data_IF_499416486573
#
_entry.id   IF_499416486573
#
_cell.length_a   1.000
_cell.length_b   1.000
_cell.length_c   1.000
_cell.angle_alpha   90.00
_cell.angle_beta   90.00
_cell.angle_gamma   90.00
#
_symmetry.space_group_name_H-M   'P 1'
#
loop_
_entity.id
_entity.type
_entity.pdbx_description
1 polymer ?
#
# COMPACT_ATOMS: atom_id res chain seq x y z
N UNK A 1 -18.47 -5.29 -23.67
CA UNK A 1 -18.14 -4.21 -23.24
C UNK A 1 -17.11 -3.56 -22.32
N UNK A 2 -16.85 -2.33 -22.29
CA UNK A 2 -15.21 -2.28 -21.99
C UNK A 2 -15.42 -1.54 -20.89
N UNK A 3 -15.19 -3.04 -20.03
CA UNK A 3 -15.55 -3.17 -18.31
C UNK A 3 -14.61 -2.20 -18.02
N UNK A 4 -13.47 -1.84 -18.33
CA UNK A 4 -12.09 -0.57 -18.04
C UNK A 4 -12.77 1.09 -17.77
N UNK A 5 -13.80 1.52 -18.09
CA UNK A 5 -14.03 2.45 -18.24
C UNK A 5 -15.48 2.74 -17.69
N UNK A 6 -15.65 1.83 -17.10
CA UNK A 6 -17.14 1.92 -15.50
C UNK A 6 -16.60 2.89 -14.00
N UNK A 7 -17.66 3.57 -13.61
CA UNK A 7 -17.13 4.23 -12.46
C UNK A 7 -18.25 3.49 -11.85
N UNK A 8 -18.80 2.72 -11.84
CA UNK A 8 -19.43 1.34 -10.92
C UNK A 8 -19.07 0.34 -10.33
N UNK A 9 -17.34 0.42 -10.99
CA UNK A 9 -16.82 -0.93 -10.80
C UNK A 9 -16.60 -1.30 -9.35
N UNK A 10 -16.45 -0.39 -8.42
CA UNK A 10 -15.74 -0.25 -6.74
C UNK A 10 -17.22 -1.03 -6.11
N UNK A 11 -18.80 -0.67 -6.20
CA UNK A 11 -19.58 -1.13 -6.16
C UNK A 11 -20.32 -2.73 -6.38
N UNK A 12 -19.82 -2.80 -7.72
CA UNK A 12 -19.48 -4.19 -8.10
C UNK A 12 -18.91 -5.11 -7.29
N UNK A 13 -17.55 -4.67 -7.13
CA UNK A 13 -16.55 -5.50 -5.93
C UNK A 13 -17.51 -5.39 -4.70
N UNK A 14 -18.05 -4.38 -4.09
CA UNK A 14 -18.16 -4.70 -2.89
C UNK A 14 -19.53 -4.86 -2.44
N UNK A 15 -20.42 -4.60 -3.46
CA UNK A 15 -21.65 -5.03 -3.37
C UNK A 15 -22.27 -6.70 -3.83
N UNK A 16 -21.01 -7.46 -4.04
CA UNK A 16 -21.41 -8.80 -4.17
C UNK A 16 -21.72 -9.55 -3.10
N UNK A 17 -22.96 -10.25 -3.10
CA UNK A 17 -23.54 -11.56 -2.23
C UNK A 17 -21.94 -12.39 -1.42
N UNK A 18 -21.03 -12.31 -2.03
CA UNK A 18 -19.67 -13.22 -2.00
C UNK A 18 -18.64 -11.94 -1.24
N UNK A 19 -18.82 -11.14 -1.17
CA UNK A 19 -17.93 -10.10 -1.02
C UNK A 19 -18.40 -9.24 0.52
N UNK A 20 -17.80 -10.04 1.62
CA UNK A 20 -17.51 -9.67 3.12
C UNK A 20 -15.69 -10.19 3.71
N UNK A 21 -14.73 -8.73 2.89
CA UNK A 21 -13.54 -9.12 3.47
C UNK A 21 -12.67 -10.84 3.26
N UNK A 22 -13.37 -11.27 2.83
CA UNK A 22 -13.62 -13.27 2.46
C UNK A 22 -14.40 -13.37 3.86
N UNK A 23 -15.47 -14.31 3.80
CA UNK A 23 -16.25 -15.05 5.29
C UNK A 23 -14.58 -14.96 5.86
N UNK A 24 -15.06 -14.40 6.62
CA UNK A 24 -13.08 -14.33 7.81
C UNK A 24 -12.63 -14.95 7.85
N UNK A 25 -11.57 -15.33 7.05
CA UNK A 25 -10.24 -16.53 7.10
C UNK A 25 -10.72 -18.37 6.82
N UNK A 26 -11.61 -18.03 5.86
CA UNK A 26 -12.02 -19.17 5.70
C UNK A 26 -11.34 -20.49 5.48
N UNK A 27 -11.23 -21.75 6.11
CA UNK A 27 -9.90 -23.07 6.33
C UNK A 27 -9.82 -23.33 5.54
N UNK A 28 -9.87 -23.22 4.12
CA UNK A 28 -9.31 -23.76 2.87
C UNK A 28 -7.98 -23.17 2.31
N UNK A 29 -7.19 -24.79 2.13
CA UNK A 29 -6.02 -24.02 1.30
C UNK A 29 -6.45 -23.27 0.17
N UNK A 30 -5.45 -22.31 -0.35
CA UNK A 30 -5.41 -21.37 -1.72
C UNK A 30 -5.32 -22.45 -2.56
N UNK A 31 -6.29 -22.83 -3.64
CA UNK A 31 -5.66 -24.20 -4.74
C UNK A 31 -4.39 -23.84 -5.90
N UNK A 32 -3.63 -25.06 -5.73
CA UNK A 32 -2.36 -24.96 -6.37
C UNK A 32 -2.59 -24.38 -7.84
N UNK A 33 -1.84 -23.15 -8.60
CA UNK A 33 -2.07 -22.85 -9.76
C UNK A 33 -3.37 -21.70 -9.78
N UNK A 34 -4.32 -21.67 -8.91
CA UNK A 34 -5.04 -20.34 -8.78
C UNK A 34 -3.79 -19.26 -9.00
N UNK A 35 -5.08 -17.82 -9.52
CA UNK A 35 -4.47 -16.72 -9.70
C UNK A 35 -4.01 -16.40 -8.66
N UNK A 36 -4.46 -15.87 -7.64
CA UNK A 36 -4.40 -16.07 -6.00
C UNK A 36 -2.96 -16.61 -5.88
N UNK A 37 -2.92 -18.33 -5.61
CA UNK A 37 -1.80 -18.57 -5.48
C UNK A 37 -0.95 -18.14 -6.27
N UNK A 38 -0.99 -18.21 -7.59
CA UNK A 38 0.90 -17.65 -8.43
C UNK A 38 0.69 -16.08 -8.37
N UNK A 39 0.29 -15.54 -7.80
CA UNK A 39 0.47 -14.19 -7.20
C UNK A 39 1.71 -14.16 -6.14
N UNK A 40 0.95 -15.19 -4.93
CA UNK A 40 1.95 -15.36 -3.88
C UNK A 40 3.12 -15.96 -4.00
N UNK A 41 3.31 -17.11 -4.93
CA UNK A 41 4.45 -17.86 -5.25
C UNK A 41 5.63 -17.90 -5.92
N UNK A 42 4.58 -17.13 -7.39
CA UNK A 42 5.91 -17.06 -8.98
C UNK A 42 6.61 -15.79 -8.40
N UNK A 43 7.15 -14.97 -9.15
CA UNK A 43 8.25 -13.47 -8.99
C UNK A 43 7.68 -12.38 -9.47
N UNK A 44 8.53 -11.59 -9.05
CA UNK A 44 7.93 -10.25 -8.83
C UNK A 44 7.67 -9.85 -10.17
N UNK A 45 7.84 -10.43 -11.81
CA UNK A 45 7.55 -10.14 -13.24
C UNK A 45 6.27 -10.29 -12.84
N UNK A 46 5.80 -11.21 -12.39
CA UNK A 46 4.11 -11.76 -12.81
C UNK A 46 3.13 -10.69 -11.68
N UNK A 47 4.10 -10.60 -10.37
CA UNK A 47 3.09 -9.73 -9.40
C UNK A 47 2.99 -8.22 -10.01
N UNK A 48 4.56 -7.70 -10.79
CA UNK A 48 3.77 -6.11 -10.95
C UNK A 48 3.31 -6.66 -12.32
N UNK A 49 2.99 -7.62 -12.48
CA UNK A 49 2.03 -7.18 -14.00
C UNK A 49 0.66 -7.34 -13.65
N UNK A 50 0.34 -7.84 -12.40
CA UNK A 50 -1.21 -8.03 -11.86
C UNK A 50 -1.75 -7.63 -10.96
N UNK A 51 -0.84 -6.61 -9.85
CA UNK A 51 -1.37 -6.26 -8.65
C UNK A 51 -1.67 -4.81 -8.86
N UNK A 52 -3.15 -4.25 -9.07
CA UNK A 52 -3.93 -3.59 -9.01
C UNK A 52 -4.90 -3.02 -8.20
N UNK A 53 -4.85 -1.85 -8.05
CA UNK A 53 -5.68 -0.71 -7.30
C UNK A 53 -6.95 -0.45 -7.71
N UNK A 54 -7.79 -0.51 -7.60
CA UNK A 54 -9.30 0.03 -7.66
C UNK A 54 -9.75 0.93 -6.59
N UNK A 55 -10.27 2.27 -6.92
CA UNK A 55 -10.79 3.28 -6.27
C UNK A 55 -12.02 4.10 -6.70
N UNK A 56 -12.55 4.53 -5.77
CA UNK A 56 -13.58 5.07 -5.77
C UNK A 56 -13.63 6.51 -4.49
N UNK A 57 -14.02 7.00 -5.52
CA UNK A 57 -14.51 8.92 -4.01
C UNK A 57 -15.97 8.77 -3.77
N UNK A 58 -15.94 8.64 -2.57
CA UNK A 58 -17.30 7.95 -2.22
C UNK A 58 -18.31 9.76 -1.83
N UNK A 59 -17.08 10.38 -0.98
CA UNK A 59 -17.52 11.90 -0.93
C UNK A 59 -16.26 12.81 -1.25
N UNK A 60 -16.22 13.79 -1.63
CA UNK A 60 -14.72 14.95 -1.74
C UNK A 60 -15.47 15.95 -3.06
N UNK A 61 -14.55 16.86 -2.86
CA UNK A 61 -14.78 17.68 -3.61
C UNK A 61 -14.66 17.46 -5.22
N UNK A 62 -15.36 17.97 -6.33
CA UNK A 62 -14.99 17.52 -8.03
C UNK A 62 -13.36 17.51 -8.32
N UNK A 63 -12.61 18.11 -7.63
CA UNK A 63 -10.97 18.38 -8.17
C UNK A 63 -10.44 16.82 -7.64
N UNK A 64 -10.86 16.52 -6.26
CA UNK A 64 -10.34 15.02 -5.91
C UNK A 64 -10.99 14.01 -7.08
N UNK A 65 -12.14 14.23 -7.00
CA UNK A 65 -12.98 13.34 -7.99
C UNK A 65 -12.65 12.92 -9.29
N UNK A 66 -12.07 14.00 -9.97
CA UNK A 66 -11.42 14.27 -11.37
C UNK A 66 -10.19 13.65 -11.04
N UNK A 67 -9.14 14.03 -10.41
CA UNK A 67 -7.70 13.57 -9.73
C UNK A 67 -7.50 12.23 -9.56
N UNK A 68 -8.65 11.46 -8.37
CA UNK A 68 -8.59 9.93 -8.20
C UNK A 68 -9.42 9.57 -9.51
N UNK A 69 -10.48 9.94 -9.57
CA UNK A 69 -11.15 9.68 -10.69
C UNK A 69 -10.68 8.98 -12.17
N UNK A 70 -9.70 9.89 -12.59
CA UNK A 70 -8.81 9.33 -13.98
C UNK A 70 -7.86 8.06 -13.29
N UNK A 71 -7.75 7.68 -12.03
CA UNK A 71 -7.04 6.53 -11.84
C UNK A 71 -8.01 5.89 -10.90
N UNK A 72 -9.31 5.84 -11.47
CA UNK A 72 -10.11 4.66 -10.71
C UNK A 72 -9.35 3.50 -10.60
N UNK A 73 -9.16 2.51 -11.60
CA UNK A 73 -8.23 1.63 -11.49
C UNK A 73 -6.79 1.47 -12.24
N UNK A 74 -6.03 0.80 -11.58
CA UNK A 74 -4.22 1.07 -11.86
C UNK A 74 -3.75 0.04 -11.65
N UNK A 75 -2.86 -0.58 -12.44
CA UNK A 75 -1.67 -1.29 -12.20
C UNK A 75 -0.43 -0.85 -11.25
N UNK A 76 -0.54 -0.89 -10.05
CA UNK A 76 0.43 -0.98 -9.24
C UNK A 76 2.17 -1.20 -9.20
N UNK A 77 1.94 -2.27 -9.86
CA UNK A 77 2.82 -2.99 -9.86
C UNK A 77 3.34 -2.54 -11.36
N UNK A 78 3.01 -1.80 -12.32
CA UNK A 78 3.52 -1.13 -13.43
C UNK A 78 3.87 -0.02 -12.99
N UNK A 79 2.86 1.03 -12.51
CA UNK A 79 3.36 2.02 -12.17
C UNK A 79 4.01 3.17 -11.02
N UNK A 80 4.46 2.23 -10.19
CA UNK A 80 5.22 2.06 -9.00
C UNK A 80 6.23 1.18 -8.45
N UNK A 81 7.22 1.50 -8.15
CA UNK A 81 8.13 0.33 -7.56
C UNK A 81 7.10 -0.57 -6.61
N UNK A 82 6.95 -1.45 -6.59
CA UNK A 82 6.55 -2.25 -5.27
C UNK A 82 8.02 -3.37 -4.97
N UNK A 83 7.97 -3.11 -3.42
CA UNK A 83 8.71 -4.48 -2.97
C UNK A 83 7.73 -5.66 -2.55
N UNK A 84 8.67 -6.76 -2.75
CA UNK A 84 7.60 -7.79 -2.20
C UNK A 84 8.65 -9.14 -1.12
N UNK A 85 7.46 -8.58 0.16
CA UNK A 85 8.30 -9.69 0.75
C UNK A 85 7.30 -10.64 1.62
N UNK A 86 8.30 -11.86 0.84
CA UNK A 86 7.32 -13.29 1.33
C UNK A 86 7.59 -14.04 2.33
N UNK A 87 6.92 -14.33 4.13
CA UNK A 87 7.38 -14.77 5.02
C UNK A 87 6.53 -16.27 4.92
N UNK A 88 6.75 -16.92 6.03
CA UNK A 88 6.02 -17.89 5.83
C UNK A 88 4.81 -18.18 5.86
N UNK A 89 4.31 -17.25 6.65
CA UNK A 89 2.19 -17.25 6.80
C UNK A 89 2.14 -16.05 5.88
N UNK A 90 2.79 -14.77 5.26
CA UNK A 90 2.39 -13.56 4.96
C UNK A 90 3.13 -13.06 3.60
N UNK A 91 2.45 -12.30 2.82
CA UNK A 91 3.10 -11.29 1.61
C UNK A 91 2.77 -10.36 2.00
N UNK A 92 3.97 -9.45 1.75
CA UNK A 92 4.15 -7.95 2.33
C UNK A 92 4.47 -7.44 0.93
N UNK A 93 3.70 -6.27 0.66
CA UNK A 93 3.51 -5.30 -0.69
C UNK A 93 4.04 -4.30 -0.40
N UNK A 94 5.51 -3.59 -0.06
CA UNK A 94 5.81 -2.17 -0.07
C UNK A 94 5.52 -1.48 -1.42
N UNK A 95 4.61 -0.19 -1.63
CA UNK A 95 4.23 0.44 -2.80
C UNK A 95 5.02 1.95 -2.02
N UNK A 96 6.18 2.06 -2.88
CA UNK A 96 6.48 3.42 -2.90
C UNK A 96 6.16 4.61 -4.10
N UNK A 97 5.26 5.10 -3.26
CA UNK A 97 4.28 6.30 -4.43
C UNK A 97 5.27 6.95 -4.49
N UNK A 98 6.41 7.97 -3.86
CA UNK A 98 7.53 8.53 -4.15
C UNK A 98 8.42 8.24 -5.60
N UNK A 99 8.12 6.77 -5.90
CA UNK A 99 8.83 6.14 -7.23
C UNK A 99 8.23 6.98 -8.60
N UNK A 100 6.90 7.78 -8.39
CA UNK A 100 5.82 8.47 -9.44
C UNK A 100 5.70 10.27 -8.98
N UNK A 101 5.83 10.75 -10.30
CA UNK A 101 5.72 12.22 -10.11
C UNK A 101 3.49 12.57 -9.73
N UNK A 102 3.54 11.34 -10.85
CA UNK A 102 2.13 11.10 -11.23
C UNK A 102 1.46 10.83 -9.64
N UNK A 103 1.65 9.84 -9.51
CA UNK A 103 1.30 9.13 -7.74
C UNK A 103 1.66 10.48 -6.75
N UNK A 104 2.73 10.72 -6.56
CA UNK A 104 2.86 11.32 -5.67
C UNK A 104 2.03 12.88 -5.82
N UNK A 105 1.85 13.61 -7.33
CA UNK A 105 0.53 14.61 -7.35
C UNK A 105 -0.55 14.04 -7.05
N UNK A 106 -1.09 13.02 -7.09
CA UNK A 106 -2.56 12.58 -6.66
C UNK A 106 -2.46 12.49 -5.42
N UNK A 107 -1.53 11.74 -4.53
CA UNK A 107 -1.51 11.83 -3.01
C UNK A 107 -1.73 13.09 -2.47
N UNK A 108 -0.94 14.23 -3.17
CA UNK A 108 -0.82 15.84 -2.49
C UNK A 108 -2.41 16.04 -2.34
N UNK A 109 -2.62 16.15 -3.15
CA UNK A 109 -4.39 16.29 -4.04
C UNK A 109 -5.41 15.58 -2.98
N UNK A 110 -5.19 14.69 -2.77
CA UNK A 110 -6.39 13.59 -1.99
C UNK A 110 -5.97 14.08 -0.49
N UNK A 111 -4.75 14.20 0.18
CA UNK A 111 -4.16 14.45 1.30
C UNK A 111 -4.74 16.18 1.29
N UNK A 112 -4.36 17.28 0.51
CA UNK A 112 -5.24 18.67 0.89
C UNK A 112 -6.62 18.36 1.16
N UNK A 113 -7.10 17.99 0.81
CA UNK A 113 -8.83 17.46 1.15
C UNK A 113 -9.10 16.35 2.03
N UNK A 114 -8.44 15.57 2.80
CA UNK A 114 -8.59 14.51 3.39
C UNK A 114 -9.44 14.89 4.61
N UNK A 115 -9.38 15.44 5.47
CA UNK A 115 -10.65 15.62 6.45
C UNK A 115 -11.77 15.45 6.12
N UNK A 116 -11.66 16.17 4.47
CA UNK A 116 -13.72 16.24 3.89
C UNK A 116 -13.60 15.42 2.67
N UNK A 117 -12.92 14.27 2.73
CA UNK A 117 -12.87 12.69 1.57
C UNK A 117 -13.03 12.03 2.37
N UNK A 118 -14.01 10.51 1.54
CA UNK A 118 -14.00 9.64 1.53
C UNK A 118 -13.95 8.70 0.33
N UNK A 119 -12.62 7.93 0.64
CA UNK A 119 -12.28 7.31 -0.49
C UNK A 119 -12.36 5.68 -0.25
N UNK A 120 -12.92 4.83 -1.19
CA UNK A 120 -12.37 3.21 -1.00
C UNK A 120 -11.49 2.63 -2.06
N UNK A 121 -10.95 1.99 -1.91
CA UNK A 121 -9.69 1.53 -2.18
C UNK A 121 -9.84 -0.31 -1.97
N UNK A 122 -9.81 -0.48 -3.28
CA UNK A 122 -9.63 -2.09 -3.14
C UNK A 122 -8.52 -2.60 -4.40
N UNK A 123 -7.78 -3.91 -3.17
CA UNK A 123 -6.20 -4.16 -3.79
C UNK A 123 -6.75 -5.54 -4.50
N UNK A 124 -6.45 -5.68 -5.70
CA UNK A 124 -6.71 -7.02 -6.55
C UNK A 124 -5.51 -7.42 -7.40
N UNK A 125 -5.69 -8.91 -7.64
CA UNK A 125 -4.85 -9.02 -8.51
C UNK A 125 -5.80 -9.55 -10.11
N UNK A 126 -5.09 -8.84 -10.91
CA UNK A 126 -5.78 -8.63 -12.24
C UNK A 126 -5.86 -9.93 -12.60
N UNK A 127 -7.33 -10.14 -13.28
CA UNK A 127 -7.48 -11.82 -14.15
C UNK A 127 -6.86 -10.74 -15.58
N UNK A 128 -5.80 -11.44 -16.63
CA UNK A 128 -6.16 -11.00 -17.68
C UNK A 128 -6.57 -12.14 -18.83
N UNK A 129 -6.81 -13.50 -18.44
CA UNK A 129 -7.47 -14.07 -19.01
C UNK A 129 -8.89 -14.71 -18.56
N UNK A 130 -9.72 -15.42 -19.46
CA UNK A 130 -11.09 -15.46 -19.44
C UNK A 130 -11.52 -16.49 -18.05
N UNK A 131 -10.25 -17.18 -18.02
CA UNK A 131 -10.39 -18.29 -17.04
C UNK A 131 -9.76 -18.20 -15.60
N UNK A 132 -8.94 -16.73 -15.27
CA UNK A 132 -8.80 -16.43 -14.59
C UNK A 132 -9.87 -15.74 -14.08
N UNK A 133 -11.08 -15.27 -14.30
CA UNK A 133 -12.07 -14.29 -13.64
C UNK A 133 -12.96 -15.32 -12.77
N UNK A 134 -13.43 -14.60 -11.55
CA UNK A 134 -13.42 -13.13 -11.27
C UNK A 134 -11.59 -12.85 -10.58
N UNK A 135 -11.39 -11.55 -11.09
CA UNK A 135 -10.07 -11.01 -10.21
C UNK A 135 -10.36 -10.97 -9.09
N UNK A 136 -9.13 -11.29 -8.24
CA UNK A 136 -9.10 -11.73 -6.33
C UNK A 136 -8.98 -10.53 -6.00
N UNK A 137 -10.24 -10.05 -4.85
CA UNK A 137 -9.86 -9.01 -4.38
C UNK A 137 -8.82 -9.56 -3.00
N UNK A 138 -7.81 -8.97 -2.54
CA UNK A 138 -6.97 -9.29 -1.28
C UNK A 138 -6.97 -8.59 -0.63
N UNK A 139 -7.53 -7.09 -0.82
CA UNK A 139 -7.52 -6.27 0.76
C UNK A 139 -8.30 -5.37 0.32
N UNK A 140 -8.91 -4.73 1.49
CA UNK A 140 -9.41 -3.33 1.11
C UNK A 140 -9.57 -2.50 1.84
N UNK A 141 -9.82 -1.06 1.85
CA UNK A 141 -9.58 0.27 3.00
C UNK A 141 -10.79 1.11 2.84
N UNK A 142 -11.20 1.38 3.85
CA UNK A 142 -11.68 2.79 3.48
C UNK A 142 -10.72 3.76 4.04
N UNK A 143 -10.30 5.46 3.52
CA UNK A 143 -10.22 6.90 4.03
C UNK A 143 -11.29 7.42 4.48
N UNK A 144 -11.70 7.49 5.62
CA UNK A 144 -12.44 8.52 5.70
C UNK A 144 -12.14 10.06 6.64
N UNK A 145 -12.66 10.97 5.92
CA UNK A 145 -12.32 12.30 6.81
C UNK A 145 -10.69 12.83 7.55
N UNK A 146 -9.75 12.09 7.52
CA UNK A 146 -8.80 11.60 8.07
C UNK A 146 -7.88 12.78 8.69
N UNK A 147 -7.98 12.82 10.07
CA UNK A 147 -7.49 14.33 10.81
C UNK A 147 -5.82 14.05 10.77
N UNK A 148 -4.85 14.17 9.89
CA UNK A 148 -3.54 14.13 10.30
C UNK A 148 -3.32 14.62 11.29
N UNK A 149 -3.68 15.89 12.13
CA UNK A 149 -3.34 16.51 13.16
C UNK A 149 -3.82 15.34 14.51
N UNK A 150 -4.48 14.65 14.10
CA UNK A 150 -4.23 13.45 15.19
C UNK A 150 -3.44 12.49 15.30
N UNK A 151 -2.41 12.26 14.36
CA UNK A 151 -1.33 10.87 14.40
C UNK A 151 -0.44 11.32 15.51
N UNK A 152 -0.74 10.04 16.41
CA UNK A 152 0.52 10.22 17.51
C UNK A 152 1.48 9.14 17.18
N UNK A 153 3.00 8.93 17.19
CA UNK A 153 4.11 8.18 17.46
C UNK A 153 3.66 7.23 17.82
N UNK A 154 3.73 5.72 17.26
CA UNK A 154 4.03 4.64 17.75
C UNK A 154 5.51 4.12 18.03
N UNK A 155 5.63 4.23 19.25
CA UNK A 155 7.09 3.54 19.37
C UNK A 155 7.20 2.58 19.24
N UNK A 156 8.20 1.80 18.51
CA UNK A 156 8.55 0.43 17.74
C UNK A 156 9.01 -0.15 19.43
N UNK A 157 8.71 -1.35 19.42
CA UNK A 157 9.20 -2.22 20.94
C UNK A 157 10.93 -1.93 20.61
N UNK A 158 11.70 -1.60 21.21
CA UNK A 158 13.33 -1.76 21.15
C UNK A 158 13.94 -3.20 21.23
N UNK A 159 14.17 -3.72 20.45
CA UNK A 159 14.66 -5.00 20.31
C UNK A 159 15.88 -4.56 21.15
N UNK A 160 15.86 -5.26 22.82
CA UNK A 160 16.75 -4.77 23.34
C UNK A 160 17.82 -5.71 22.86
N UNK A 161 19.13 -5.41 21.96
CA UNK A 161 20.34 -5.99 21.55
C UNK A 161 21.05 -6.25 22.84
N UNK A 162 20.99 -7.71 23.54
CA UNK A 162 21.71 -8.11 24.51
C UNK A 162 22.96 -8.00 24.05
N UNK A 163 23.77 -6.51 24.49
CA UNK A 163 25.22 -6.60 24.13
C UNK A 163 25.65 -6.62 25.71
N UNK A 164 26.40 -8.13 25.44
CA UNK A 164 27.39 -8.35 27.14
C UNK A 164 27.62 -7.28 27.41
N UNK A 165 27.97 -7.30 28.94
CA UNK A 165 29.09 -6.64 29.19
C UNK A 165 30.62 -6.16 28.12
N UNK A 166 30.79 -5.12 28.69
CA UNK A 166 32.25 -4.58 28.45
C UNK A 166 32.43 -3.04 28.21
N UNK A 167 32.52 -2.87 29.48
CA UNK A 167 33.24 -0.87 29.84
C UNK A 167 33.95 -1.25 28.62
N UNK A 168 34.28 0.35 28.29
CA UNK A 168 35.43 1.08 28.13
C UNK A 168 35.53 2.20 27.85
N UNK A 169 35.50 2.57 29.23
CA UNK A 169 35.58 4.98 29.20
C UNK A 169 35.93 5.28 28.20
N UNK A 170 35.72 6.08 27.60
CA UNK A 170 36.80 6.93 27.14
C UNK A 170 36.84 8.51 27.49
N UNK A 171 38.16 8.78 27.99
CA UNK A 171 37.60 9.87 28.69
C UNK A 171 38.13 11.06 27.50
N UNK A 172 37.49 12.20 27.98
CA UNK A 172 38.23 13.75 27.79
C UNK A 172 39.44 14.06 27.66
N UNK A 173 40.18 14.85 26.81
CA UNK A 173 41.38 15.26 27.15
C UNK A 173 41.25 16.75 26.57
N UNK A 174 40.50 17.48 27.20
CA UNK A 174 40.53 19.20 26.96
C UNK A 174 42.25 19.34 27.35
N UNK A 175 42.64 20.72 26.63
CA UNK A 175 43.88 21.40 26.79
C UNK A 175 43.81 22.20 25.55
N UNK A 176 43.21 23.53 26.51
CA UNK A 176 43.84 24.71 25.77
C UNK A 176 45.20 24.88 25.98
N UNK A 177 46.13 26.03 25.57
CA UNK A 177 45.82 27.56 24.67
C UNK A 177 46.75 28.07 24.72
N UNK A 178 47.20 29.15 23.90
CA UNK A 178 48.43 29.98 23.51
C UNK A 178 49.07 29.73 22.78
N UNK A 179 49.88 30.07 21.67
CA UNK A 179 49.79 31.50 21.37
C UNK A 179 51.24 31.95 20.17
N UNK A 180 51.01 32.63 19.69
CA UNK A 180 51.95 33.53 19.09
C UNK A 180 53.47 33.46 18.22
N UNK A 181 53.43 34.39 16.71
CA UNK A 181 54.65 34.95 16.08
C UNK A 181 56.09 33.46 15.55
N UNK A 182 55.85 33.22 14.47
CA UNK A 182 56.44 34.17 13.67
C UNK A 182 56.67 34.27 11.94
#
# INVERSE_FOLDING_TARGET
MDWLKSNTKLDNVLARPDNRVSLALRKDPIPPGSLLYRFINDDDSFRNQRFKIVNRIVKGPWIVKTAVGNYSACLLGKALTCNYHRGANYLEIDVDIGSSKIATTILHIALGYVTSVTIDMGFVVEAQAEDELPEKLIGAIRVCQMEMSSATVVEAPNTMVARGIGLAKVKHHESGEDEDED
#
